data_IF_557423780371
#
_entry.id   IF_557423780371
#
_cell.length_a   1.000
_cell.length_b   1.000
_cell.length_c   1.000
_cell.angle_alpha   90.00
_cell.angle_beta   90.00
_cell.angle_gamma   90.00
#
_symmetry.space_group_name_H-M   'P 1'
#
loop_
_entity.id
_entity.type
_entity.pdbx_description
1 polymer ?
#
# COMPACT_ATOMS: atom_id res chain seq x y z
N UNK A 1 16.94 -9.00 12.29
CA UNK A 1 15.29 -8.71 11.48
C UNK A 1 15.19 -7.18 10.95
N UNK A 2 15.71 -7.71 9.81
CA UNK A 2 15.66 -6.20 8.94
C UNK A 2 14.02 -6.18 8.52
N UNK A 3 13.64 -5.21 9.40
CA UNK A 3 12.46 -4.31 9.04
C UNK A 3 12.69 -3.91 7.76
N UNK A 4 12.56 -4.21 6.49
CA UNK A 4 12.54 -3.39 5.15
C UNK A 4 10.97 -2.57 5.53
N UNK A 5 11.49 -1.01 5.91
CA UNK A 5 10.50 0.11 5.58
C UNK A 5 10.41 0.39 4.27
N UNK A 6 9.29 0.60 3.93
CA UNK A 6 8.66 0.54 2.86
C UNK A 6 9.19 2.24 2.29
N UNK A 7 10.39 3.05 2.75
CA UNK A 7 11.22 3.62 2.59
C UNK A 7 12.44 3.48 2.34
N UNK A 8 12.60 2.42 1.95
CA UNK A 8 13.86 1.38 1.77
C UNK A 8 14.37 0.82 0.47
N UNK A 9 12.93 1.17 -0.36
CA UNK A 9 12.64 1.27 -1.95
C UNK A 9 13.26 2.06 -2.98
N UNK A 10 14.26 1.03 -3.59
CA UNK A 10 14.77 1.75 -4.59
C UNK A 10 13.74 2.47 -5.57
N UNK A 11 14.20 4.04 -6.01
CA UNK A 11 13.55 4.71 -6.67
C UNK A 11 13.45 4.17 -8.28
N UNK A 12 12.21 4.25 -8.84
CA UNK A 12 11.98 3.73 -10.01
C UNK A 12 11.23 2.28 -10.22
N UNK A 13 11.33 1.61 -8.48
CA UNK A 13 10.51 0.26 -8.43
C UNK A 13 9.21 0.25 -8.81
N UNK A 14 8.81 -0.87 -8.90
CA UNK A 14 7.25 -1.45 -8.90
C UNK A 14 7.17 -2.36 -7.80
N UNK A 15 5.89 -0.91 -6.83
CA UNK A 15 5.55 -2.22 -5.55
C UNK A 15 3.65 -2.90 -6.08
N UNK A 16 3.37 -4.22 -6.00
CA UNK A 16 2.64 -4.46 -6.34
C UNK A 16 1.71 -5.27 -4.34
N UNK A 17 0.34 -4.50 -3.99
CA UNK A 17 0.22 -5.27 -2.92
C UNK A 17 -1.27 -6.10 -3.41
N UNK A 18 -0.85 -7.29 -3.06
CA UNK A 18 -1.97 -8.25 -3.66
C UNK A 18 -2.65 -8.52 -2.51
N UNK A 19 -4.14 -8.25 -2.09
CA UNK A 19 -5.06 -8.13 -0.79
C UNK A 19 -5.72 -9.64 -1.10
N UNK A 20 -5.47 -10.33 -2.55
CA UNK A 20 -6.31 -11.75 -2.96
C UNK A 20 -6.61 -12.91 -1.78
N UNK A 21 -5.57 -12.56 -0.87
CA UNK A 21 -5.67 -13.32 0.43
C UNK A 21 -6.09 -12.74 1.73
N UNK A 22 -6.37 -11.69 1.54
CA UNK A 22 -6.58 -10.63 3.10
C UNK A 22 -8.06 -10.27 2.61
N UNK A 23 -8.75 -11.17 4.21
CA UNK A 23 -10.42 -10.91 4.23
C UNK A 23 -10.80 -9.59 4.61
N UNK A 24 -10.16 -8.69 5.51
CA UNK A 24 -10.40 -7.54 5.71
C UNK A 24 -9.03 -6.85 6.32
N UNK A 25 -8.60 -6.07 5.67
CA UNK A 25 -7.68 -4.92 6.08
C UNK A 25 -8.06 -4.02 6.83
N UNK A 26 -7.03 -4.07 7.51
CA UNK A 26 -7.40 -2.44 8.40
C UNK A 26 -7.30 -1.51 8.20
N UNK A 27 -8.05 -0.36 8.93
CA UNK A 27 -7.40 1.04 8.72
C UNK A 27 -6.39 1.60 8.61
N UNK A 28 -5.76 1.38 9.29
CA UNK A 28 -4.07 1.75 9.88
C UNK A 28 -3.16 1.20 8.41
N UNK A 29 -3.67 0.48 8.23
CA UNK A 29 -3.00 0.01 6.67
C UNK A 29 -3.32 0.59 5.69
N UNK A 30 -4.63 0.76 5.23
CA UNK A 30 -5.03 1.57 4.18
C UNK A 30 -4.33 3.52 4.41
N UNK A 31 -4.34 3.63 5.70
CA UNK A 31 -3.92 4.53 5.00
C UNK A 31 -2.46 4.80 5.59
N UNK A 32 -1.43 3.69 5.18
CA UNK A 32 -0.30 3.27 5.18
C UNK A 32 -0.29 3.07 3.56
N UNK A 33 -0.91 2.48 3.00
CA UNK A 33 -0.79 2.22 1.57
C UNK A 33 -1.34 3.71 1.09
N UNK A 34 -2.45 4.35 1.16
CA UNK A 34 -2.31 5.98 1.23
C UNK A 34 -1.23 6.93 1.48
N UNK A 35 -0.30 6.66 2.42
CA UNK A 35 0.74 7.59 2.41
C UNK A 35 1.48 7.19 1.60
N UNK A 36 1.93 5.96 1.77
CA UNK A 36 2.87 5.61 0.45
C UNK A 36 2.92 6.02 -1.14
N UNK A 37 1.38 5.81 -1.65
CA UNK A 37 0.50 6.06 -2.96
C UNK A 37 1.25 7.67 -3.15
N UNK A 38 0.94 8.55 -2.02
CA UNK A 38 1.10 9.62 -2.13
C UNK A 38 2.75 10.18 -1.93
N UNK A 39 3.76 9.62 -1.53
CA UNK A 39 5.14 9.81 -1.67
C UNK A 39 5.86 8.65 -2.27
N UNK A 40 5.20 7.58 -3.13
CA UNK A 40 5.74 6.84 -4.64
C UNK A 40 6.08 7.66 -5.18
N UNK A 41 5.27 8.58 -6.52
CA UNK A 41 5.41 9.24 -7.72
C UNK A 41 6.73 10.09 -7.33
N UNK A 42 7.19 10.44 -6.36
CA UNK A 42 8.05 11.85 -6.02
C UNK A 42 9.27 10.81 -5.87
N UNK A 43 9.30 9.21 -6.20
CA UNK A 43 10.77 8.58 -5.86
C UNK A 43 10.55 8.00 -7.14
N UNK A 44 9.33 7.92 -8.11
CA UNK A 44 9.48 6.93 -9.44
C UNK A 44 9.01 5.79 -9.42
N UNK A 45 8.22 5.50 -7.82
CA UNK A 45 8.29 4.46 -7.68
C UNK A 45 6.46 4.03 -8.37
N UNK A 46 6.09 3.19 -8.76
CA UNK A 46 4.63 2.97 -9.38
C UNK A 46 4.00 2.06 -8.68
N UNK A 47 3.15 2.45 -7.56
CA UNK A 47 2.29 1.31 -6.65
C UNK A 47 1.15 1.08 -7.53
N UNK A 48 0.80 -0.75 -7.47
CA UNK A 48 -0.43 -1.12 -8.05
C UNK A 48 -1.08 -1.95 -6.69
N UNK A 49 -2.31 -2.24 -6.63
CA UNK A 49 -3.29 -2.51 -5.65
C UNK A 49 -3.95 -3.52 -6.53
N UNK A 50 -3.92 -5.26 -5.63
CA UNK A 50 -4.82 -6.08 -6.36
C UNK A 50 -5.76 -7.28 -5.40
N UNK A 51 -7.07 -6.62 -6.02
CA UNK A 51 -8.09 -7.39 -5.25
C UNK A 51 -7.69 -6.53 -3.44
N UNK A 52 -7.22 -5.67 -3.31
CA UNK A 52 -7.39 -4.87 -1.81
C UNK A 52 -8.79 -4.18 -1.88
N UNK A 53 -9.38 -5.03 -1.42
CA UNK A 53 -11.34 -4.16 -1.44
C UNK A 53 -10.80 -3.22 -0.09
N UNK A 54 -10.83 -1.98 -0.81
CA UNK A 54 -11.33 -0.53 0.77
C UNK A 54 -12.58 -0.89 0.75
N UNK A 55 -12.31 -1.47 1.97
CA UNK A 55 -14.07 -1.44 2.69
C UNK A 55 -14.56 -0.17 2.52
N UNK A 56 -15.30 0.57 1.24
CA UNK A 56 -15.83 1.47 1.45
C UNK A 56 -16.60 1.88 2.30
N UNK A 57 -15.99 2.23 3.50
CA UNK A 57 -16.81 2.93 4.67
C UNK A 57 -18.17 2.88 4.52
N UNK A 58 -18.76 1.38 4.86
CA UNK A 58 -20.17 1.69 5.02
C UNK A 58 -20.51 2.10 6.55
N UNK A 59 -21.24 3.12 6.85
CA UNK A 59 -21.06 3.83 7.50
C UNK A 59 -21.90 3.33 9.05
N UNK A 60 -21.17 3.83 9.88
CA UNK A 60 -21.66 3.56 11.21
C UNK A 60 -22.42 5.21 11.16
#
# INVERSE_FOLDING_TARGET
>A
MSITTLEQLPAGSRVLVDGTRSDVIDHDVLEAIEAFRRAAPARGIALELRDVRTVALAGH
#
